data_IF_091008715439
#
_entry.id   IF_091008715439
#
_cell.length_a   1.000
_cell.length_b   1.000
_cell.length_c   1.000
_cell.angle_alpha   90.00
_cell.angle_beta   90.00
_cell.angle_gamma   90.00
#
_symmetry.space_group_name_H-M   'P 1'
#
loop_
_entity.id
_entity.type
_entity.pdbx_description
1 polymer ?
#
# COMPACT_ATOMS: atom_id res chain seq x y z
N UNK A 1 -51.48 47.14 12.80
CA UNK A 1 -50.83 45.96 12.10
C UNK A 1 -49.89 46.36 11.64
N UNK A 2 -49.11 47.39 11.16
CA UNK A 2 -47.95 47.67 11.15
C UNK A 2 -46.43 47.50 12.33
N UNK A 3 -46.97 47.57 13.51
CA UNK A 3 -46.07 47.14 14.66
C UNK A 3 -45.68 45.86 14.80
N UNK A 4 -46.63 45.01 14.70
CA UNK A 4 -46.33 43.16 14.64
C UNK A 4 -45.66 42.59 13.56
N UNK A 5 -45.44 43.53 12.35
CA UNK A 5 -44.45 43.14 11.19
C UNK A 5 -43.10 43.70 11.54
N UNK A 6 -42.56 44.51 11.94
CA UNK A 6 -41.22 45.45 12.32
C UNK A 6 -40.88 44.03 13.51
N UNK A 7 -41.56 44.29 14.87
CA UNK A 7 -41.01 43.04 15.53
C UNK A 7 -40.71 41.25 15.50
N UNK A 8 -41.63 41.19 14.15
CA UNK A 8 -41.16 39.66 13.98
C UNK A 8 -40.04 39.79 12.81
N UNK A 9 -39.54 40.92 11.85
CA UNK A 9 -38.65 41.34 11.06
C UNK A 9 -37.52 41.60 11.94
N UNK A 10 -37.77 42.08 12.92
CA UNK A 10 -36.41 42.25 13.87
C UNK A 10 -35.81 40.77 14.57
N UNK A 11 -37.36 40.15 14.80
CA UNK A 11 -37.21 38.77 15.74
C UNK A 11 -35.99 37.43 14.92
N UNK A 12 -36.88 37.81 13.78
CA UNK A 12 -36.14 36.97 12.83
C UNK A 12 -35.19 37.41 12.07
N UNK A 13 -34.45 38.39 11.97
CA UNK A 13 -33.12 38.85 11.89
C UNK A 13 -32.02 38.74 12.48
N UNK A 14 -32.07 38.59 13.62
CA UNK A 14 -31.32 38.56 15.58
C UNK A 14 -31.34 36.91 15.15
N UNK A 15 -32.35 36.00 15.40
CA UNK A 15 -32.56 34.85 14.86
C UNK A 15 -31.18 34.13 14.07
N UNK A 16 -31.23 34.78 12.56
CA UNK A 16 -30.87 34.09 11.92
C UNK A 16 -29.14 34.78 11.77
N UNK A 17 -28.96 36.13 12.72
CA UNK A 17 -27.79 36.51 13.12
C UNK A 17 -26.95 35.10 13.70
N UNK A 18 -28.04 35.25 15.22
CA UNK A 18 -27.45 34.10 15.96
C UNK A 18 -27.27 32.90 15.50
N UNK A 19 -27.95 32.04 14.22
CA UNK A 19 -27.47 31.13 14.14
C UNK A 19 -26.41 30.46 13.05
N UNK A 20 -25.94 32.08 12.39
CA UNK A 20 -24.93 31.89 11.61
C UNK A 20 -23.18 32.21 12.64
N UNK A 21 -23.26 32.10 14.13
CA UNK A 21 -22.30 32.25 14.48
C UNK A 21 -21.99 31.20 15.15
N UNK A 22 -22.56 30.09 15.23
CA UNK A 22 -22.36 28.85 15.92
C UNK A 22 -22.05 27.96 14.62
N UNK A 23 -21.55 28.08 13.25
CA UNK A 23 -20.98 27.50 12.66
C UNK A 23 -19.12 27.96 12.66
N UNK A 24 -18.88 26.90 14.06
CA UNK A 24 -17.50 26.81 14.08
C UNK A 24 -17.27 26.27 12.26
N UNK A 25 -16.69 26.69 11.85
CA UNK A 25 -15.55 26.15 10.74
C UNK A 25 -15.07 25.16 11.57
N UNK A 26 -15.02 23.50 11.55
CA UNK A 26 -14.45 22.64 12.14
C UNK A 26 -13.32 23.14 10.99
N UNK A 27 -12.05 22.90 11.67
CA UNK A 27 -10.64 22.97 11.64
C UNK A 27 -10.34 22.39 10.43
N UNK A 28 -9.67 23.09 9.29
CA UNK A 28 -9.47 22.18 7.89
C UNK A 28 -8.04 21.18 8.71
N UNK A 29 -8.59 19.86 9.67
CA UNK A 29 -7.56 18.48 9.86
C UNK A 29 -7.73 18.03 8.53
N UNK A 30 -5.94 17.86 8.09
CA UNK A 30 -5.69 17.05 6.83
C UNK A 30 -6.41 15.67 7.41
N UNK A 31 -7.05 15.21 6.17
CA UNK A 31 -7.58 14.03 6.61
C UNK A 31 -6.52 12.65 7.06
N UNK A 32 -6.54 12.12 7.93
CA UNK A 32 -5.70 11.34 7.93
C UNK A 32 -5.77 10.02 7.47
N UNK A 33 -5.79 10.54 5.85
CA UNK A 33 -5.67 9.83 4.75
C UNK A 33 -3.60 9.61 4.82
N UNK A 34 -3.10 8.68 5.29
CA UNK A 34 -1.28 8.32 4.91
C UNK A 34 -1.38 8.12 3.50
N UNK A 35 -0.10 7.71 3.67
CA UNK A 35 -0.37 7.05 2.07
C UNK A 35 -0.51 5.75 1.71
N UNK A 36 0.01 5.13 0.63
CA UNK A 36 -0.85 3.75 0.15
C UNK A 36 -0.15 2.72 1.62
N UNK A 37 0.94 2.85 2.08
CA UNK A 37 1.53 1.52 3.06
C UNK A 37 0.75 2.02 4.70
N UNK A 38 -0.03 2.94 4.56
CA UNK A 38 -1.21 3.03 5.50
C UNK A 38 -1.99 2.83 5.46
N UNK A 39 -2.52 2.40 4.21
CA UNK A 39 -4.09 1.80 4.11
C UNK A 39 -3.44 -0.05 3.82
N UNK A 40 -2.20 -0.07 3.46
CA UNK A 40 -2.09 -1.60 3.50
C UNK A 40 -2.40 -1.66 4.57
N UNK A 41 -1.39 -1.15 5.56
CA UNK A 41 -1.03 -1.61 7.35
C UNK A 41 -2.11 -1.53 8.18
N UNK A 42 -2.99 -0.96 7.85
CA UNK A 42 -4.52 -0.91 8.41
C UNK A 42 -5.42 -2.07 7.94
N UNK A 43 -5.15 -2.74 6.76
CA UNK A 43 -5.83 -3.63 6.27
C UNK A 43 -5.35 -5.10 6.86
N UNK A 44 -4.21 -4.67 6.69
CA UNK A 44 -3.16 -5.74 7.92
C UNK A 44 -3.58 -6.39 9.07
N UNK A 45 -3.33 -5.13 9.82
CA UNK A 45 -3.92 -5.49 11.28
C UNK A 45 -5.10 -5.92 11.33
N UNK A 46 -5.87 -5.43 10.45
CA UNK A 46 -7.44 -6.11 10.84
C UNK A 46 -7.18 -8.11 10.36
N UNK A 47 -6.97 -7.62 8.76
CA UNK A 47 -6.68 -9.19 8.55
C UNK A 47 -6.14 -9.93 9.84
N UNK A 48 -4.92 -9.97 10.31
CA UNK A 48 -3.75 -10.49 11.32
C UNK A 48 -4.96 -11.13 12.55
N UNK A 49 -5.42 -9.59 13.12
CA UNK A 49 -6.24 -10.13 14.29
C UNK A 49 -7.37 -11.12 13.80
N UNK A 50 -7.99 -11.13 12.86
CA UNK A 50 -9.17 -11.60 12.17
C UNK A 50 -8.46 -13.05 12.65
N UNK A 51 -7.76 -13.35 11.55
CA UNK A 51 -6.35 -14.76 11.77
C UNK A 51 -6.30 -15.26 12.75
N UNK A 52 -5.76 -13.97 13.74
CA UNK A 52 -5.56 -14.77 15.39
C UNK A 52 -6.60 -15.39 15.75
N UNK A 53 -7.86 -14.72 16.44
CA UNK A 53 -8.62 -15.79 16.67
C UNK A 53 -9.23 -16.43 16.16
N UNK A 54 -9.33 -16.70 14.81
CA UNK A 54 -9.41 -18.15 14.32
C UNK A 54 -8.38 -19.19 14.92
N UNK A 55 -7.10 -18.66 15.20
CA UNK A 55 -6.54 -19.55 15.07
C UNK A 55 -6.33 -19.98 17.09
N UNK A 56 -6.36 -18.79 17.87
CA UNK A 56 -6.83 -19.19 19.02
C UNK A 56 -8.00 -20.09 19.78
N UNK A 57 -8.69 -20.42 18.78
CA UNK A 57 -10.04 -21.10 18.45
C UNK A 57 -9.24 -22.68 18.59
N UNK A 58 -8.68 -22.80 17.77
CA UNK A 58 -8.06 -24.24 17.54
C UNK A 58 -6.74 -24.44 18.93
N UNK A 59 -6.20 -23.50 19.29
CA UNK A 59 -5.45 -23.70 20.24
C UNK A 59 -6.47 -23.65 21.66
N UNK A 60 -7.15 -22.86 22.06
CA UNK A 60 -8.15 -23.62 22.78
C UNK A 60 -8.72 -24.68 22.59
N UNK A 61 -9.21 -25.27 21.74
CA UNK A 61 -9.51 -26.88 21.62
C UNK A 61 -8.21 -27.48 22.61
N UNK A 62 -7.13 -27.33 21.80
CA UNK A 62 -5.78 -28.38 21.89
C UNK A 62 -5.42 -28.43 23.15
N UNK A 63 -5.92 -27.02 24.47
CA UNK A 63 -5.20 -26.79 25.96
C UNK A 63 -6.84 -26.97 26.66
N UNK A 64 -8.06 -27.36 26.36
CA UNK A 64 -8.83 -27.43 27.22
C UNK A 64 -8.78 -28.52 28.42
N UNK A 65 -9.34 -28.41 28.97
CA UNK A 65 -9.11 -28.79 30.13
C UNK A 65 -7.94 -28.76 31.18
N UNK A 66 -7.30 -28.20 30.38
CA UNK A 66 -5.77 -27.66 31.22
C UNK A 66 -5.76 -26.16 32.11
N UNK A 67 -4.46 -25.87 32.63
CA UNK A 67 -4.70 -24.71 33.62
C UNK A 67 -5.07 -23.77 32.42
N UNK A 68 -4.19 -23.88 31.36
CA UNK A 68 -4.03 -22.30 30.25
C UNK A 68 -5.35 -22.38 29.61
N UNK A 69 -6.08 -23.07 29.89
CA UNK A 69 -7.56 -22.50 28.94
C UNK A 69 -8.58 -21.43 29.31
N UNK A 70 -8.22 -21.03 30.85
CA UNK A 70 -8.54 -19.47 31.48
C UNK A 70 -7.29 -18.57 30.37
N UNK A 71 -6.29 -18.65 30.21
CA UNK A 71 -5.31 -18.00 29.66
C UNK A 71 -5.61 -17.79 28.08
N UNK A 72 -5.91 -18.66 27.47
CA UNK A 72 -6.27 -18.89 25.84
C UNK A 72 -7.76 -17.30 25.96
N UNK A 73 -8.50 -17.56 27.00
CA UNK A 73 -9.70 -16.68 27.12
C UNK A 73 -9.50 -15.42 27.36
N UNK A 74 -8.47 -15.35 28.22
CA UNK A 74 -7.81 -13.88 27.99
C UNK A 74 -7.33 -13.33 26.79
N UNK A 75 -6.73 -14.16 26.51
CA UNK A 75 -5.60 -13.96 25.22
C UNK A 75 -7.19 -13.55 23.75
N UNK A 76 -7.87 -13.83 23.66
CA UNK A 76 -8.93 -13.95 22.92
C UNK A 76 -10.12 -12.88 23.44
N UNK A 77 -10.05 -12.57 24.63
CA UNK A 77 -11.02 -11.48 25.11
C UNK A 77 -9.77 -10.44 24.32
N UNK A 78 -8.48 -10.12 24.87
CA UNK A 78 -7.62 -9.17 24.56
C UNK A 78 -7.83 -9.11 23.07
N UNK A 79 -7.81 -9.89 21.96
CA UNK A 79 -7.67 -9.76 20.84
C UNK A 79 -8.96 -8.79 20.06
N UNK A 80 -10.20 -9.85 20.94
CA UNK A 80 -11.82 -9.10 20.66
C UNK A 80 -11.61 -7.82 21.22
N UNK A 81 -11.06 -7.02 22.15
CA UNK A 81 -10.65 -5.98 22.74
C UNK A 81 -10.42 -4.71 21.69
N UNK A 82 -8.73 -5.34 21.03
CA UNK A 82 -8.09 -4.30 20.02
C UNK A 82 -9.48 -4.77 18.54
N UNK A 83 -9.78 -5.49 18.44
CA UNK A 83 -10.76 -5.59 17.04
C UNK A 83 -12.24 -4.62 16.96
N UNK A 84 -12.33 -4.39 18.48
CA UNK A 84 -13.17 -3.50 18.70
C UNK A 84 -13.38 -2.52 18.97
N UNK A 85 -11.89 -1.76 19.63
CA UNK A 85 -11.36 -0.52 19.52
C UNK A 85 -10.81 -0.27 17.69
N UNK A 86 -10.29 -0.81 17.34
CA UNK A 86 -9.95 -0.74 15.65
C UNK A 86 -11.12 -0.39 14.72
N UNK A 87 -12.53 -0.90 15.20
CA UNK A 87 -13.63 -0.49 14.96
C UNK A 87 -13.73 1.16 15.46
N UNK A 88 -13.55 1.55 16.66
CA UNK A 88 -14.04 2.87 16.73
C UNK A 88 -13.27 3.54 16.24
N UNK A 89 -11.70 3.59 15.94
CA UNK A 89 -11.09 4.21 15.19
C UNK A 89 -11.70 4.48 13.60
N UNK A 90 -12.03 2.82 13.02
CA UNK A 90 -12.43 3.32 11.27
C UNK A 90 -13.67 3.89 11.60
N UNK A 91 -14.30 4.03 12.16
CA UNK A 91 -15.88 4.73 12.32
C UNK A 91 -15.44 6.29 12.46
N UNK A 92 -14.47 6.43 13.33
CA UNK A 92 -13.68 7.80 13.37
C UNK A 92 -13.17 8.19 12.03
N UNK A 93 -12.61 7.43 11.37
CA UNK A 93 -11.98 7.78 10.06
C UNK A 93 -12.54 8.08 9.01
N UNK A 94 -13.62 7.20 8.65
CA UNK A 94 -14.82 6.79 7.81
C UNK A 94 -15.54 8.63 7.74
N UNK A 95 -15.84 8.60 9.29
CA UNK A 95 -16.42 10.57 8.81
C UNK A 95 -15.73 11.69 8.87
N UNK A 96 -14.03 11.01 8.40
CA UNK A 96 -13.14 12.32 8.93
C UNK A 96 -12.99 13.13 9.58
N UNK A 97 -13.20 12.14 11.56
CA UNK A 97 -12.70 12.85 12.26
C UNK A 97 -11.11 11.91 11.95
N UNK A 98 -10.37 12.53 13.58
CA UNK A 98 -8.90 11.99 14.14
C UNK A 98 -9.37 10.71 14.64
N UNK A 99 -8.53 9.65 14.67
CA UNK A 99 -8.35 8.86 14.78
C UNK A 99 -8.34 8.72 16.68
N UNK A 100 -9.75 8.53 17.58
CA UNK A 100 -9.37 8.98 19.24
C UNK A 100 -8.30 8.37 19.97
N UNK A 101 -7.81 9.26 20.44
CA UNK A 101 -6.63 8.69 21.48
C UNK A 101 -6.23 7.23 22.53
N UNK A 102 -7.82 7.40 23.10
CA UNK A 102 -8.09 6.17 23.93
C UNK A 102 -8.42 4.97 23.31
N UNK A 103 -8.96 4.93 22.15
CA UNK A 103 -9.03 3.73 20.96
C UNK A 103 -7.79 3.54 20.63
N UNK A 104 -6.66 4.27 20.28
CA UNK A 104 -5.11 3.57 19.90
C UNK A 104 -4.92 2.87 21.12
N UNK A 105 -4.85 3.66 22.10
CA UNK A 105 -4.12 3.28 23.06
C UNK A 105 -4.95 1.54 24.06
N UNK A 106 -5.98 1.83 23.90
CA UNK A 106 -6.59 0.36 23.61
C UNK A 106 -6.34 -0.44 23.12
N UNK A 107 -6.29 -0.33 21.56
CA UNK A 107 -5.38 -1.42 20.30
C UNK A 107 -4.20 -1.82 21.06
N UNK A 108 -3.07 -0.60 21.47
CA UNK A 108 -2.24 -1.09 22.01
C UNK A 108 -1.84 -2.07 23.37
N UNK A 109 -3.01 -1.21 24.59
CA UNK A 109 -2.95 -2.27 25.40
C UNK A 109 -3.29 -3.76 25.35
N UNK A 110 -4.50 -4.15 24.56
CA UNK A 110 -5.00 -5.08 24.22
C UNK A 110 -4.01 -5.92 23.37
N UNK A 111 -2.84 -5.57 22.21
CA UNK A 111 -1.90 -6.22 21.98
C UNK A 111 -1.32 -6.45 22.47
N UNK A 112 -0.44 -5.50 24.13
CA UNK A 112 0.80 -6.21 24.45
C UNK A 112 0.18 -6.96 26.08
N UNK A 113 -1.12 -6.94 26.23
CA UNK A 113 -1.68 -7.95 27.11
C UNK A 113 -1.53 -9.35 26.26
N UNK A 114 -2.18 -9.76 25.45
CA UNK A 114 -2.39 -10.84 24.58
C UNK A 114 -1.42 -11.16 24.09
N UNK A 115 0.37 -10.54 24.00
CA UNK A 115 1.03 -11.05 23.70
C UNK A 115 1.99 -11.51 25.28
N UNK A 116 1.74 -11.02 26.06
CA UNK A 116 2.41 -11.22 27.22
C UNK A 116 1.77 -12.29 27.94
N UNK A 117 0.57 -12.33 27.73
CA UNK A 117 -0.38 -14.02 28.33
C UNK A 117 0.25 -15.16 27.45
N UNK A 118 0.09 -15.27 25.78
CA UNK A 118 0.86 -16.22 24.92
C UNK A 118 2.62 -16.60 25.71
N UNK A 119 3.14 -15.59 25.88
CA UNK A 119 4.74 -16.14 26.37
C UNK A 119 4.73 -16.17 27.77
N UNK A 120 3.38 -16.38 28.60
CA UNK A 120 3.32 -17.42 29.76
C UNK A 120 3.06 -18.53 29.38
N UNK A 121 1.96 -18.77 28.46
CA UNK A 121 1.35 -19.90 27.99
C UNK A 121 2.54 -20.81 27.44
N UNK A 122 3.80 -20.26 26.89
CA UNK A 122 4.58 -20.64 26.09
C UNK A 122 6.19 -21.60 26.57
N UNK A 123 5.42 -21.07 28.17
CA UNK A 123 6.59 -21.66 29.12
C UNK A 123 6.44 -22.77 29.66
N UNK A 124 4.85 -23.16 29.48
CA UNK A 124 3.88 -24.56 29.98
C UNK A 124 4.04 -25.59 29.38
N UNK A 125 3.51 -24.95 28.33
CA UNK A 125 2.85 -25.77 27.10
C UNK A 125 4.29 -26.56 26.57
N UNK A 126 3.75 -28.19 26.86
CA UNK A 126 5.01 -29.40 26.15
C UNK A 126 4.31 -30.19 25.41
N UNK A 127 2.87 -30.55 24.71
CA UNK A 127 2.30 -30.98 24.22
C UNK A 127 2.42 -30.03 22.32
N UNK A 128 3.53 -31.03 21.38
CA UNK A 128 3.85 -30.75 20.32
C UNK A 128 3.05 -29.86 19.06
N UNK A 129 1.60 -30.58 19.68
CA UNK A 129 0.66 -30.41 18.68
C UNK A 129 0.04 -28.57 18.91
N UNK A 130 -0.19 -28.68 20.59
CA UNK A 130 -0.16 -27.19 21.09
C UNK A 130 0.83 -26.20 20.92
N UNK A 131 2.03 -26.63 21.27
CA UNK A 131 3.09 -25.59 21.12
C UNK A 131 3.16 -25.17 19.50
N UNK A 132 3.26 -25.96 18.25
CA UNK A 132 2.89 -25.65 17.66
C UNK A 132 1.78 -24.47 16.97
N UNK A 133 0.58 -24.83 17.40
CA UNK A 133 -0.63 -24.26 17.37
C UNK A 133 -0.13 -22.38 18.08
N UNK A 134 -0.02 -22.58 19.51
CA UNK A 134 0.70 -21.81 20.15
C UNK A 134 1.93 -20.60 19.12
N UNK A 135 2.83 -21.25 18.09
CA UNK A 135 3.79 -20.98 17.44
C UNK A 135 3.08 -20.02 16.47
N UNK A 136 1.96 -20.99 15.97
CA UNK A 136 1.30 -20.05 15.11
C UNK A 136 0.40 -18.84 15.56
N UNK A 137 -0.24 -18.46 16.48
CA UNK A 137 -0.90 -17.74 17.19
C UNK A 137 0.24 -16.51 17.36
N UNK A 138 1.00 -16.58 17.89
CA UNK A 138 2.34 -15.86 18.33
C UNK A 138 3.07 -14.72 17.20
N UNK A 139 2.86 -16.00 15.86
CA UNK A 139 3.79 -15.09 14.83
C UNK A 139 2.71 -14.27 13.96
N UNK A 140 0.89 -14.53 14.01
CA UNK A 140 0.07 -13.88 13.55
C UNK A 140 -0.16 -12.41 14.36
N UNK A 141 0.03 -12.78 15.65
CA UNK A 141 -0.26 -11.49 16.77
C UNK A 141 0.88 -10.53 16.43
N UNK A 142 2.24 -11.57 16.24
CA UNK A 142 3.42 -10.33 15.97
C UNK A 142 3.19 -9.69 14.91
N UNK A 143 2.65 -10.28 13.71
CA UNK A 143 1.99 -9.79 12.36
C UNK A 143 1.35 -8.62 12.43
N UNK A 144 0.11 -8.96 13.28
CA UNK A 144 -0.68 -7.77 14.08
C UNK A 144 -0.42 -6.64 14.71
N UNK A 145 1.09 -6.75 15.39
CA UNK A 145 1.60 -5.90 16.23
C UNK A 145 2.82 -5.04 15.26
N UNK A 146 3.37 -5.87 14.51
CA UNK A 146 3.78 -4.48 13.58
C UNK A 146 3.12 -4.01 12.51
N UNK A 147 2.07 -4.39 11.96
CA UNK A 147 0.88 -3.65 11.05
C UNK A 147 0.68 -2.81 11.73
N UNK A 148 0.22 -2.82 12.95
CA UNK A 148 0.12 -1.66 14.24
C UNK A 148 1.01 -0.55 14.40
N UNK A 149 2.22 -0.58 14.57
CA UNK A 149 2.99 0.48 14.39
C UNK A 149 3.39 0.65 12.85
N UNK A 150 3.56 0.00 11.63
CA UNK A 150 3.18 0.78 10.22
C UNK A 150 1.89 1.45 10.37
N UNK A 151 1.12 1.23 10.98
CA UNK A 151 -0.22 2.45 10.88
C UNK A 151 0.36 3.92 11.73
N UNK A 152 1.17 3.68 13.41
CA UNK A 152 1.40 4.81 13.71
C UNK A 152 2.19 5.90 13.06
N UNK A 153 3.68 4.72 11.90
CA UNK A 153 4.13 5.33 11.57
C UNK A 153 3.73 6.56 10.26
N UNK A 154 2.91 5.22 9.48
CA UNK A 154 2.50 5.46 8.28
C UNK A 154 1.45 7.06 7.94
N UNK A 155 0.48 6.52 9.28
CA UNK A 155 -0.76 7.24 8.89
C UNK A 155 -0.70 8.52 9.14
N UNK A 156 0.25 9.14 10.14
CA UNK A 156 0.49 10.37 10.56
C UNK A 156 0.89 11.44 9.67
N UNK A 157 -0.62 11.85 8.69
CA UNK A 157 0.12 13.04 7.47
C UNK A 157 0.30 14.17 8.47
N UNK A 158 1.23 14.51 9.41
CA UNK A 158 1.27 15.35 10.59
C UNK A 158 2.71 15.63 10.41
N UNK A 159 3.68 15.99 9.67
CA UNK A 159 4.70 16.18 9.83
C UNK A 159 4.56 18.12 9.82
N UNK A 160 4.57 18.29 11.02
CA UNK A 160 5.35 20.22 11.17
C UNK A 160 6.46 20.28 10.85
N UNK A 161 6.74 21.25 9.93
CA UNK A 161 8.20 21.29 9.70
C UNK A 161 9.62 21.10 10.60
N UNK A 162 9.22 20.69 11.52
CA UNK A 162 10.26 21.08 12.75
C UNK A 162 10.50 19.76 13.72
N UNK A 163 11.16 18.69 12.73
CA UNK A 163 11.96 17.16 12.89
C UNK A 163 12.98 16.99 12.11
N UNK A 164 13.44 17.60 11.18
CA UNK A 164 14.23 16.97 10.23
C UNK A 164 15.66 16.97 10.76
N UNK A 165 16.15 16.24 12.18
CA UNK A 165 17.42 16.33 12.48
C UNK A 165 17.55 15.28 13.41
N UNK A 166 16.73 14.28 13.58
CA UNK A 166 16.88 13.01 13.98
C UNK A 166 16.50 12.08 13.15
N UNK A 167 16.99 11.37 11.97
CA UNK A 167 16.70 10.46 11.46
C UNK A 167 17.71 9.65 11.24
N UNK A 168 17.54 7.89 12.20
CA UNK A 168 18.62 7.23 12.44
C UNK A 168 18.76 6.50 10.95
N UNK A 169 20.06 6.17 10.41
CA UNK A 169 20.01 6.13 9.01
C UNK A 169 19.83 4.44 8.97
N UNK A 170 19.32 3.36 10.02
CA UNK A 170 19.72 2.29 10.58
C UNK A 170 18.45 1.14 9.35
N UNK A 171 17.21 2.08 9.15
CA UNK A 171 16.31 1.03 8.76
C UNK A 171 15.65 1.74 7.40
N UNK A 172 16.50 2.31 6.92
CA UNK A 172 15.99 2.34 4.85
C UNK A 172 17.09 1.41 4.52
N UNK A 173 16.62 0.00 4.01
CA UNK A 173 17.12 -0.64 3.04
C UNK A 173 17.57 0.04 1.97
N UNK A 174 19.06 0.49 1.92
CA UNK A 174 19.34 1.75 0.89
C UNK A 174 19.21 0.88 -0.39
N UNK A 175 18.49 1.68 -1.05
CA UNK A 175 18.73 1.45 -2.67
C UNK A 175 19.79 0.73 -3.14
N UNK A 176 19.94 -0.76 -3.76
CA UNK A 176 21.11 -0.80 -4.23
C UNK A 176 20.86 -1.07 -5.57
N UNK A 177 22.32 0.51 -6.14
CA UNK A 177 22.07 0.72 -7.68
C UNK A 177 22.37 -0.32 -8.44
N UNK A 178 23.54 -1.21 -7.61
CA UNK A 178 24.01 -2.24 -8.50
C UNK A 178 23.51 -3.62 -8.40
N UNK A 179 22.20 -3.73 -7.91
CA UNK A 179 21.42 -4.63 -7.83
C UNK A 179 19.94 -4.43 -9.04
N UNK A 180 20.19 -3.24 -9.26
CA UNK A 180 19.36 -2.54 -10.56
C UNK A 180 19.72 -2.88 -11.55
N UNK A 181 20.57 -4.46 -11.82
CA UNK A 181 20.88 -4.80 -13.52
C UNK A 181 20.19 -4.07 -14.44
N UNK A 182 20.09 -3.36 -15.33
CA UNK A 182 19.89 -3.02 -16.56
C UNK A 182 18.44 -2.78 -16.67
N UNK A 183 18.10 -1.18 -16.33
CA UNK A 183 16.73 -0.90 -16.21
C UNK A 183 16.16 -0.87 -17.98
N UNK A 184 17.02 -1.04 -18.81
CA UNK A 184 16.43 -0.82 -20.39
C UNK A 184 16.27 -2.71 -20.37
N UNK A 185 16.80 -3.45 -20.65
CA UNK A 185 16.52 -5.02 -20.06
C UNK A 185 15.53 -5.12 -19.41
N UNK A 186 15.51 -4.67 -18.20
CA UNK A 186 13.97 -5.12 -17.01
C UNK A 186 12.73 -4.30 -18.22
N UNK A 187 12.87 -3.02 -18.43
CA UNK A 187 11.85 -2.76 -19.26
C UNK A 187 11.15 -3.53 -20.22
N UNK A 188 12.37 -4.13 -21.11
CA UNK A 188 11.97 -4.54 -22.29
C UNK A 188 11.75 -6.24 -22.12
N UNK A 189 12.12 -6.80 -21.01
CA UNK A 189 11.43 -8.05 -20.28
C UNK A 189 10.12 -7.84 -19.67
N UNK A 190 9.78 -6.82 -18.74
CA UNK A 190 8.39 -6.27 -18.88
C UNK A 190 7.85 -5.69 -19.92
N UNK A 191 7.76 -5.38 -21.16
CA UNK A 191 6.92 -5.22 -22.37
C UNK A 191 6.81 -6.37 -22.94
N UNK A 192 7.89 -7.12 -23.08
CA UNK A 192 7.77 -8.39 -23.73
C UNK A 192 6.44 -9.56 -23.02
N UNK A 193 6.86 -9.69 -21.64
CA UNK A 193 5.95 -10.47 -20.93
C UNK A 193 4.67 -9.73 -21.26
N UNK A 194 4.52 -8.30 -21.04
CA UNK A 194 3.53 -7.79 -21.05
C UNK A 194 2.51 -8.26 -22.47
N UNK A 195 3.61 -7.78 -23.65
CA UNK A 195 2.83 -8.21 -25.00
C UNK A 195 2.63 -9.79 -25.19
N UNK A 196 2.98 -10.53 -24.44
CA UNK A 196 2.90 -12.25 -24.69
C UNK A 196 1.72 -12.65 -23.66
N UNK A 197 1.37 -11.69 -22.71
CA UNK A 197 0.13 -11.78 -21.88
C UNK A 197 -1.08 -11.20 -22.09
N UNK A 198 -0.66 -9.95 -23.17
CA UNK A 198 -1.87 -9.42 -24.04
C UNK A 198 -2.39 -9.87 -24.97
N UNK A 199 -2.06 -10.59 -25.58
CA UNK A 199 -2.04 -11.65 -27.12
C UNK A 199 -2.94 -12.78 -26.69
N UNK A 200 -2.21 -13.74 -25.36
CA UNK A 200 -2.43 -14.59 -24.82
C UNK A 200 -4.29 -14.12 -24.59
N UNK A 201 -4.17 -13.02 -23.46
CA UNK A 201 -5.58 -12.90 -22.94
C UNK A 201 -6.49 -12.27 -24.10
N UNK A 202 -5.86 -11.29 -25.22
CA UNK A 202 -6.78 -10.76 -26.27
C UNK A 202 -6.29 -11.70 -27.79
N UNK A 203 -6.46 -12.77 -27.98
CA UNK A 203 -6.20 -13.18 -29.38
C UNK A 203 -6.27 -12.54 -31.03
N UNK A 204 -7.49 -11.77 -30.28
CA UNK A 204 -8.20 -11.08 -31.58
C UNK A 204 -7.08 -9.95 -32.08
N UNK A 205 -6.13 -9.12 -30.86
CA UNK A 205 -6.12 -8.15 -31.38
C UNK A 205 -4.48 -8.82 -31.88
N UNK A 206 -4.05 -9.76 -32.07
CA UNK A 206 -2.95 -10.24 -33.02
C UNK A 206 -3.50 -10.87 -34.51
N UNK A 207 -5.36 -10.74 -34.49
CA UNK A 207 -5.67 -11.18 -35.62
C UNK A 207 -5.75 -10.48 -36.38
N UNK A 208 -6.81 -9.21 -35.92
CA UNK A 208 -6.81 -8.16 -36.58
C UNK A 208 -6.19 -6.86 -36.60
N UNK A 209 -5.32 -6.58 -37.33
CA UNK A 209 -4.60 -5.11 -37.29
C UNK A 209 -5.49 -3.88 -36.91
N UNK A 210 -7.03 -4.03 -37.20
CA UNK A 210 -8.22 -2.83 -37.64
C UNK A 210 -7.95 -2.22 -35.84
N UNK A 211 -8.17 -3.30 -34.62
CA UNK A 211 -8.45 -3.35 -33.82
C UNK A 211 -7.48 -2.67 -32.96
N UNK A 212 -6.30 -2.70 -33.12
CA UNK A 212 -4.87 -1.74 -32.52
C UNK A 212 -5.30 -0.56 -33.14
N UNK A 213 -5.57 -0.39 -34.47
CA UNK A 213 -5.20 0.70 -35.43
C UNK A 213 -6.14 1.87 -34.73
N UNK A 214 -7.60 1.04 -34.60
CA UNK A 214 -9.12 2.07 -34.11
C UNK A 214 -9.16 1.65 -32.82
N UNK A 215 -9.51 2.09 -31.95
CA UNK A 215 -9.98 1.62 -30.67
C UNK A 215 -11.09 1.27 -30.72
N UNK A 216 -11.76 0.17 -30.40
CA UNK A 216 -13.36 -0.30 -30.70
C UNK A 216 -13.91 0.14 -29.18
N UNK A 217 -14.39 0.95 -29.18
CA UNK A 217 -14.86 1.75 -27.72
C UNK A 217 -15.71 1.49 -26.92
N UNK A 218 -16.70 0.81 -27.80
CA UNK A 218 -17.81 0.17 -27.54
C UNK A 218 -17.76 -1.20 -27.06
N UNK A 219 -16.97 -1.89 -27.88
CA UNK A 219 -16.53 -3.35 -27.02
C UNK A 219 -15.76 -3.30 -26.01
N UNK A 220 -14.67 -2.23 -25.83
CA UNK A 220 -14.10 -2.37 -24.31
C UNK A 220 -14.67 -1.62 -23.14
N UNK A 221 -16.19 -1.35 -23.19
CA UNK A 221 -16.95 -0.46 -22.30
C UNK A 221 -17.71 -1.97 -22.23
N UNK A 222 -18.24 -3.08 -22.89
CA UNK A 222 -19.13 -4.14 -23.05
C UNK A 222 -18.54 -4.48 -22.04
N UNK A 223 -19.74 -5.55 -21.39
CA UNK A 223 -19.40 -6.04 -19.72
C UNK A 223 -18.06 -7.48 -19.94
N UNK A 224 -18.02 -7.76 -20.84
CA UNK A 224 -17.51 -8.83 -21.18
C UNK A 224 -15.94 -8.33 -21.78
N UNK A 225 -15.73 -7.06 -22.35
CA UNK A 225 -14.56 -6.25 -22.63
C UNK A 225 -14.03 -5.90 -21.09
N UNK A 226 -14.79 -5.13 -20.20
CA UNK A 226 -14.33 -4.82 -18.61
C UNK A 226 -13.85 -6.07 -17.77
N UNK A 227 -14.77 -6.54 -18.08
CA UNK A 227 -14.17 -8.64 -17.29
C UNK A 227 -13.03 -8.69 -17.74
N UNK A 228 -12.39 -8.54 -18.94
CA UNK A 228 -11.62 -9.33 -19.35
C UNK A 228 -10.22 -8.76 -19.26
N UNK A 229 -10.80 -7.07 -19.38
CA UNK A 229 -9.73 -5.89 -18.95
C UNK A 229 -9.06 -5.59 -17.48
N UNK A 230 -10.58 -5.72 -16.85
CA UNK A 230 -10.23 -5.93 -15.30
C UNK A 230 -9.51 -7.36 -14.63
N UNK A 231 -9.69 -8.40 -14.86
CA UNK A 231 -9.03 -9.43 -14.61
C UNK A 231 -7.31 -9.58 -15.23
N UNK A 232 -7.32 -8.87 -16.25
CA UNK A 232 -5.87 -9.07 -16.90
C UNK A 232 -5.00 -8.15 -16.06
N UNK A 233 -5.49 -7.04 -15.65
CA UNK A 233 -4.55 -5.94 -14.61
C UNK A 233 -4.49 -6.77 -13.66
N UNK A 234 -5.64 -7.47 -13.09
CA UNK A 234 -5.56 -7.80 -11.72
C UNK A 234 -4.18 -8.82 -11.45
N UNK A 235 -4.10 -9.38 -12.61
CA UNK A 235 -2.86 -10.64 -12.88
C UNK A 235 -1.18 -9.75 -12.32
N UNK A 236 -1.44 -8.61 -13.00
CA UNK A 236 -0.37 -7.68 -13.00
C UNK A 236 -0.08 -6.87 -11.44
N UNK A 237 0.45 -8.00 -10.85
CA UNK A 237 0.68 -7.10 -9.02
C UNK A 237 2.13 -6.37 -9.02
N UNK A 238 2.99 -6.02 -10.55
CA UNK A 238 3.93 -5.22 -10.16
C UNK A 238 4.11 -3.81 -10.96
N UNK A 239 2.86 -3.75 -11.84
CA UNK A 239 2.26 -2.92 -12.50
C UNK A 239 1.38 -1.75 -12.00
N UNK A 240 1.11 -0.09 -12.53
CA UNK A 240 0.13 0.19 -11.96
C UNK A 240 -0.24 1.49 -13.50
N UNK A 241 -1.12 1.54 -13.60
CA UNK A 241 -2.04 2.66 -14.97
C UNK A 241 -1.42 4.05 -13.85
N UNK A 242 -0.67 4.51 -14.59
CA UNK A 242 -0.33 6.19 -13.90
C UNK A 242 -0.76 6.87 -15.41
N UNK A 243 -1.66 8.27 -14.87
CA UNK A 243 -2.31 9.41 -15.96
C UNK A 243 -0.71 9.95 -15.96
N UNK A 244 -0.64 10.71 -17.49
CA UNK A 244 0.27 11.19 -17.95
C UNK A 244 1.04 12.26 -16.77
N UNK A 245 -0.22 12.92 -16.21
CA UNK A 245 0.43 14.05 -14.97
C UNK A 245 0.90 13.49 -14.01
N UNK A 246 0.30 12.66 -13.61
CA UNK A 246 0.69 11.42 -12.43
C UNK A 246 2.63 10.99 -12.55
N UNK A 247 2.71 10.91 -13.89
CA UNK A 247 3.98 10.61 -14.23
C UNK A 247 5.00 11.50 -14.35
N UNK A 248 4.70 12.60 -14.90
CA UNK A 248 4.96 13.97 -15.03
C UNK A 248 5.82 14.10 -13.41
N UNK A 249 4.58 14.17 -12.90
CA UNK A 249 5.07 15.13 -11.62
C UNK A 249 5.89 14.12 -10.67
N UNK A 250 5.89 12.81 -10.79
CA UNK A 250 6.74 12.17 -9.92
C UNK A 250 8.25 12.19 -10.77
N UNK A 251 8.05 12.21 -12.38
CA UNK A 251 9.39 12.11 -12.85
C UNK A 251 10.29 13.80 -12.74
N UNK A 252 9.49 14.48 -12.60
CA UNK A 252 9.89 15.98 -11.74
C UNK A 252 10.65 16.00 -10.73
N UNK A 253 9.90 15.44 -9.72
CA UNK A 253 10.59 15.51 -8.46
C UNK A 253 11.71 13.80 -8.49
N UNK A 254 11.45 13.24 -8.88
CA UNK A 254 13.28 12.27 -9.62
C UNK A 254 13.94 13.33 -9.63
N UNK A 255 14.16 13.47 -10.86
CA UNK A 255 15.27 14.50 -11.42
C UNK A 255 15.32 16.09 -10.39
N UNK A 256 14.55 16.68 -9.60
CA UNK A 256 15.07 18.11 -8.81
C UNK A 256 15.89 16.96 -7.76
N UNK A 257 15.42 15.98 -7.36
CA UNK A 257 15.39 15.48 -6.13
C UNK A 257 17.00 14.65 -6.44
N UNK A 258 17.86 14.42 -7.55
CA UNK A 258 18.92 13.53 -8.17
C UNK A 258 18.52 12.24 -7.98
N UNK A 259 17.03 11.48 -7.33
CA UNK A 259 17.23 10.51 -7.91
C UNK A 259 17.18 9.76 -8.87
N UNK A 260 17.24 10.22 -10.31
CA UNK A 260 17.45 9.98 -11.47
C UNK A 260 18.92 10.42 -12.02
N UNK A 261 19.99 10.53 -10.87
CA UNK A 261 21.23 10.65 -11.69
C UNK A 261 22.23 9.16 -12.17
N UNK A 262 21.76 8.37 -11.15
CA UNK A 262 22.73 7.36 -11.28
C UNK A 262 21.90 6.52 -12.38
N UNK A 263 20.63 6.51 -12.69
CA UNK A 263 20.15 6.13 -13.92
C UNK A 263 20.70 6.38 -15.69
N UNK A 264 20.92 7.94 -15.27
CA UNK A 264 21.20 8.85 -16.26
C UNK A 264 23.01 8.23 -16.59
N UNK A 265 23.35 7.88 -15.67
CA UNK A 265 24.73 8.25 -16.09
C UNK A 265 24.94 6.41 -16.43
N UNK A 266 24.26 5.37 -16.00
CA UNK A 266 24.39 3.92 -16.89
C UNK A 266 23.47 4.06 -18.24
N UNK A 267 22.48 5.03 -18.43
CA UNK A 267 22.15 4.96 -19.46
C UNK A 267 23.07 5.87 -20.42
N UNK A 268 24.12 6.69 -20.28
CA UNK A 268 24.69 7.61 -21.06
C UNK A 268 26.27 6.11 -21.54
N UNK A 269 26.47 5.56 -20.33
CA UNK A 269 27.98 4.38 -20.42
C UNK A 269 27.36 2.57 -21.65
N UNK A 270 25.87 2.56 -21.21
CA UNK A 270 25.25 1.45 -22.17
C UNK A 270 25.39 2.15 -23.34
N UNK A 271 24.89 3.50 -24.07
CA UNK A 271 24.80 4.01 -25.06
C UNK A 271 26.54 4.35 -25.53
N UNK A 272 27.28 4.60 -24.87
CA UNK A 272 28.79 4.58 -25.25
C UNK A 272 29.30 3.32 -25.45
N UNK A 273 28.86 2.30 -24.86
CA UNK A 273 29.38 0.99 -25.36
C UNK A 273 28.65 0.58 -26.37
N UNK A 274 27.54 0.73 -26.78
CA UNK A 274 26.13 0.49 -27.91
C UNK A 274 27.09 0.94 -28.93
N UNK A 275 27.27 2.44 -28.37
CA UNK A 275 28.19 2.82 -30.06
C UNK A 275 29.41 2.04 -30.50
N UNK A 276 30.28 2.38 -29.70
CA UNK A 276 31.46 1.16 -29.98
C UNK A 276 31.08 -0.04 -30.41
N UNK A 277 30.23 -0.63 -30.16
CA UNK A 277 30.00 -1.93 -30.25
C UNK A 277 29.26 -1.94 -31.72
N UNK A 278 28.87 -0.98 -32.43
CA UNK A 278 28.06 -0.78 -33.56
C UNK A 278 29.24 -0.13 -34.70
N UNK A 279 30.04 0.78 -34.36
CA UNK A 279 31.79 0.97 -34.81
C UNK A 279 32.48 0.09 -35.07
N UNK A 280 32.72 -1.19 -34.16
CA UNK A 280 33.50 -2.22 -34.34
C UNK A 280 32.78 -3.41 -35.50
N UNK A 281 31.69 -3.09 -35.50
CA UNK A 281 30.32 -3.93 -36.10
C UNK A 281 30.94 -3.64 -37.75
N UNK A 282 30.50 -2.20 -37.88
CA UNK A 282 30.70 -1.22 -39.00
C UNK A 282 31.99 -2.17 -39.76
N UNK A 283 33.01 -1.97 -38.83
CA UNK A 283 34.54 -1.91 -39.17
C UNK A 283 34.72 -3.38 -39.42
N UNK A 284 34.03 -4.17 -39.09
CA UNK A 284 34.63 -5.54 -38.88
C UNK A 284 34.03 -6.10 -40.85
N UNK A 285 32.55 -5.28 -40.89
CA UNK A 285 31.73 -5.61 -41.70
C UNK A 285 32.91 -5.03 -43.00
N UNK A 286 33.30 -3.51 -42.54
CA UNK A 286 34.43 -3.07 -44.50
C UNK A 286 35.17 -3.84 -44.16
N UNK A 287 36.28 -4.38 -43.20
CA UNK A 287 37.25 -5.00 -43.35
C UNK A 287 36.53 -6.62 -43.77
N UNK A 288 35.32 -7.34 -44.20
CA UNK A 288 35.49 -8.57 -44.27
C UNK A 288 34.59 -8.25 -46.10
N UNK A 289 34.15 -7.14 -46.63
CA UNK A 289 33.83 -6.57 -47.84
C UNK A 289 35.10 -5.92 -48.89
N UNK A 290 35.77 -5.17 -48.34
CA UNK A 290 37.13 -5.36 -48.57
C UNK A 290 38.24 -6.47 -48.99
N UNK A 291 37.93 -7.53 -48.38
CA UNK A 291 38.56 -8.95 -48.54
C UNK A 291 38.11 -9.79 -49.88
N UNK A 292 36.86 -8.98 -50.29
CA UNK A 292 36.12 -9.99 -50.94
C UNK A 292 36.48 -9.00 -52.39
N UNK A 293 36.64 -7.92 -52.10
CA UNK A 293 36.69 -7.63 -53.50
C UNK A 293 37.76 -7.65 -54.36
N UNK A 294 38.70 -8.56 -53.75
CA UNK A 294 40.83 -9.01 -54.17
C UNK A 294 40.99 -10.08 -54.76
N UNK A 295 39.72 -10.42 -55.72
CA UNK A 295 39.99 -11.63 -56.33
C UNK A 295 39.61 -11.48 -58.20
#
# INVERSE_FOLDING_TARGET
MAFSLRFAIMLFTTVFAYVAVFVNAAPLTSRQIGNLQCNIDRLAIVGKLGQTQSSLTDLAGALNGTSDATNVQAVQTSVSGAQGAIGVIAKALLTGQTAPAEARDQVAGNLTAATTTLDAINRHVTDPTASALLGTVQSQLQGAVTAGKGVVSNCNSSLPLVRLLIFNPAMATKFDPNNAQNLVEVEKQLDDEIFEHTLKTFPELAEKHEMITVLDEDWMKSQDGKERWRNFIKDESNTIFVTRIQFYAIEICRNKLGLNDKAHEIAKEEARIQQEKTEKAKAKAAAAAAKKGGK
#
